data_IF_221006167812
#
_entry.id   IF_221006167812
#
_cell.length_a   1.000
_cell.length_b   1.000
_cell.length_c   1.000
_cell.angle_alpha   90.00
_cell.angle_beta   90.00
_cell.angle_gamma   90.00
#
_symmetry.space_group_name_H-M   'P 1'
#
loop_
_entity.id
_entity.type
_entity.pdbx_description
1 polymer ?
#
# COMPACT_ATOMS: atom_id res chain seq x y z
N UNK A 1 16.58 13.84 14.82
CA UNK A 1 16.76 12.34 14.68
C UNK A 1 15.72 12.08 14.02
N UNK A 2 14.94 11.93 14.96
CA UNK A 2 12.94 10.88 14.70
C UNK A 2 12.46 11.83 13.60
N UNK A 3 12.34 12.86 13.27
CA UNK A 3 11.85 13.48 12.08
C UNK A 3 12.43 12.84 10.37
N UNK A 4 13.85 12.67 10.35
CA UNK A 4 14.22 12.44 9.28
C UNK A 4 13.59 11.00 8.64
N UNK A 5 14.16 10.26 10.02
CA UNK A 5 13.33 8.56 10.36
C UNK A 5 11.71 8.36 9.60
N UNK A 6 10.76 9.67 10.27
CA UNK A 6 9.69 9.99 9.91
C UNK A 6 9.36 9.95 8.25
N UNK A 7 10.21 11.15 8.11
CA UNK A 7 10.36 11.57 6.48
C UNK A 7 10.20 10.42 5.41
N UNK A 8 11.86 10.03 6.00
CA UNK A 8 11.92 8.72 4.51
C UNK A 8 11.04 7.70 4.67
N UNK A 9 10.42 6.90 6.21
CA UNK A 9 9.69 5.85 6.19
C UNK A 9 8.47 6.42 5.65
N UNK A 10 8.05 7.43 5.22
CA UNK A 10 6.71 8.46 4.61
C UNK A 10 6.99 8.11 3.28
N UNK A 11 8.32 8.66 2.61
CA UNK A 11 8.97 8.35 1.53
C UNK A 11 8.62 6.86 1.01
N UNK A 12 9.19 5.52 1.66
CA UNK A 12 9.41 4.59 1.25
C UNK A 12 8.14 3.91 1.32
N UNK A 13 6.91 4.60 1.83
CA UNK A 13 5.16 4.20 1.31
C UNK A 13 4.70 4.94 0.49
N UNK A 14 5.21 5.74 0.07
CA UNK A 14 4.97 6.63 -1.43
C UNK A 14 5.56 6.01 -2.66
N UNK A 15 6.51 5.50 -2.25
CA UNK A 15 7.26 4.60 -3.77
C UNK A 15 6.94 3.43 -3.46
N UNK A 16 6.21 2.62 -2.49
CA UNK A 16 5.34 1.22 -2.62
C UNK A 16 4.33 1.29 -3.37
N UNK A 17 3.41 2.21 -2.78
CA UNK A 17 2.12 2.98 -3.43
C UNK A 17 2.35 3.35 -5.03
N UNK A 18 3.36 3.67 -5.30
CA UNK A 18 3.80 4.19 -6.50
C UNK A 18 4.01 3.17 -7.60
N UNK A 19 4.85 2.17 -6.97
CA UNK A 19 5.21 0.80 -7.71
C UNK A 19 4.07 -0.08 -8.19
N UNK A 20 3.16 0.05 -7.05
CA UNK A 20 1.77 -1.15 -6.93
C UNK A 20 0.95 -0.42 -8.10
N UNK A 21 0.50 1.03 -8.19
CA UNK A 21 0.15 1.79 -9.16
C UNK A 21 0.38 1.48 -10.46
N UNK A 22 1.78 1.56 -10.50
CA UNK A 22 2.65 1.45 -11.94
C UNK A 22 2.30 -0.16 -12.70
N UNK A 23 2.45 -0.94 -11.26
CA UNK A 23 2.06 -2.71 -11.71
C UNK A 23 0.92 -2.79 -11.83
N UNK A 24 -0.51 -2.30 -11.59
CA UNK A 24 -2.01 -2.40 -11.42
C UNK A 24 -1.84 -1.70 -12.95
N UNK A 25 -1.74 -0.70 -13.14
CA UNK A 25 -1.89 0.03 -14.55
C UNK A 25 -1.55 -0.97 -16.07
N UNK A 26 -0.15 -2.19 -15.44
CA UNK A 26 0.45 -2.48 -16.37
C UNK A 26 0.12 -3.83 -16.93
N UNK A 27 -0.66 -4.93 -15.69
CA UNK A 27 -1.04 -5.68 -14.98
C UNK A 27 -2.87 -5.36 -16.10
N UNK A 28 -3.27 -4.22 -15.59
CA UNK A 28 -4.38 -3.66 -16.74
C UNK A 28 -4.99 -4.17 -18.20
N UNK A 29 -3.22 -3.26 -19.01
CA UNK A 29 -3.06 -3.57 -20.52
C UNK A 29 -2.38 -4.54 -20.51
N UNK A 30 -1.89 -5.95 -20.34
CA UNK A 30 -1.07 -6.78 -20.27
C UNK A 30 -3.35 -7.95 -20.43
N UNK A 31 -3.74 -7.67 -19.60
CA UNK A 31 -5.20 -8.21 -19.61
C UNK A 31 -6.15 -8.24 -20.31
N UNK A 32 -6.44 -6.60 -20.66
CA UNK A 32 -7.32 -6.12 -21.70
C UNK A 32 -6.81 -7.35 -23.65
N UNK A 33 -5.46 -7.26 -23.28
CA UNK A 33 -4.66 -7.95 -24.83
C UNK A 33 -4.45 -9.15 -24.69
N UNK A 34 -4.67 -9.90 -23.84
CA UNK A 34 -4.42 -11.59 -22.98
C UNK A 34 -5.81 -12.19 -22.67
N UNK A 35 -7.13 -11.55 -22.29
CA UNK A 35 -8.24 -11.74 -21.98
C UNK A 35 -8.30 -12.64 -20.17
N UNK A 36 -7.63 -11.86 -19.05
CA UNK A 36 -6.67 -12.63 -18.59
C UNK A 36 -7.98 -12.13 -17.14
N UNK A 37 -8.38 -13.05 -16.41
CA UNK A 37 -9.05 -13.03 -15.22
C UNK A 37 -8.81 -11.17 -14.36
N UNK A 38 -9.92 -10.68 -14.17
CA UNK A 38 -9.29 -9.49 -13.29
C UNK A 38 -8.95 -9.10 -12.35
N UNK A 39 -7.53 -9.76 -12.21
CA UNK A 39 -6.30 -9.62 -10.75
C UNK A 39 -6.23 -8.45 -10.57
N UNK A 40 -6.30 -7.36 -11.36
CA UNK A 40 -6.26 -6.16 -11.07
C UNK A 40 -7.54 -5.77 -10.00
N UNK A 41 -8.18 -5.99 -9.51
CA UNK A 41 -9.15 -5.40 -8.69
C UNK A 41 -8.63 -5.90 -7.16
N UNK A 42 -7.91 -6.56 -7.17
CA UNK A 42 -7.00 -7.20 -5.72
C UNK A 42 -5.96 -6.21 -5.60
N UNK A 43 -5.46 -6.08 -6.12
CA UNK A 43 -4.26 -4.67 -6.74
C UNK A 43 -4.90 -3.31 -5.92
N UNK A 44 -6.02 -3.04 -6.66
CA UNK A 44 -7.18 -1.71 -6.03
C UNK A 44 -7.27 -1.59 -4.45
N UNK A 45 -7.61 -2.84 -4.25
CA UNK A 45 -8.15 -3.28 -2.48
C UNK A 45 -7.02 -2.54 -2.12
N UNK A 46 -5.73 -3.49 -2.54
CA UNK A 46 -4.15 -3.39 -1.70
C UNK A 46 -3.68 -1.53 -1.51
N UNK A 47 -4.15 -1.14 -2.72
CA UNK A 47 -3.75 0.48 -2.98
C UNK A 47 -4.43 1.07 -2.27
N UNK A 48 -6.05 0.97 -1.93
CA UNK A 48 -6.89 1.83 -0.72
C UNK A 48 -6.09 1.64 0.43
N UNK A 49 -5.76 0.06 1.23
CA UNK A 49 -5.71 -0.22 2.15
C UNK A 49 -3.92 0.49 2.44
N UNK A 50 -3.24 0.81 1.34
CA UNK A 50 -1.99 1.36 1.55
C UNK A 50 -1.55 2.59 1.46
N UNK A 51 -2.49 3.45 1.11
CA UNK A 51 -3.46 4.51 0.90
C UNK A 51 -3.70 5.07 2.61
N UNK A 52 -4.49 4.62 3.00
CA UNK A 52 -5.40 4.85 4.49
C UNK A 52 -4.12 4.68 5.08
N UNK A 53 -3.00 3.38 5.32
CA UNK A 53 -2.13 3.69 6.19
C UNK A 53 -1.27 4.74 5.83
N UNK A 54 -0.79 4.99 4.84
CA UNK A 54 0.15 6.22 4.53
C UNK A 54 -0.34 7.60 5.25
N UNK A 55 -1.87 7.85 4.96
CA UNK A 55 -2.35 8.55 5.51
C UNK A 55 -2.42 8.96 6.61
N UNK A 56 -2.28 7.97 8.12
CA UNK A 56 -2.10 7.44 9.13
C UNK A 56 -0.64 8.49 9.35
N UNK A 57 -0.25 7.21 8.55
CA UNK A 57 1.84 7.86 9.05
C UNK A 57 1.77 9.23 8.54
N UNK A 58 1.22 9.50 7.62
CA UNK A 58 1.41 11.42 7.16
C UNK A 58 1.10 12.41 8.35
N UNK A 59 -0.23 11.83 8.68
CA UNK A 59 -0.54 12.48 9.95
C UNK A 59 -0.10 12.75 10.97
N UNK A 60 0.76 11.36 11.57
CA UNK A 60 1.50 11.12 12.39
C UNK A 60 2.74 12.04 12.74
N UNK A 61 3.39 12.20 11.24
CA UNK A 61 4.73 13.01 10.99
C UNK A 61 4.36 14.42 11.20
N UNK A 62 3.22 14.88 10.71
CA UNK A 62 1.76 16.10 10.83
C UNK A 62 2.66 16.53 12.12
N UNK A 63 1.90 15.96 13.24
CA UNK A 63 1.83 15.96 14.85
C UNK A 63 3.10 15.83 15.35
N UNK A 64 4.57 15.60 14.94
CA UNK A 64 5.60 15.57 15.32
C UNK A 64 6.45 17.17 15.13
N UNK A 65 5.84 17.82 14.09
CA UNK A 65 6.01 19.32 13.89
C UNK A 65 5.31 20.03 14.21
N UNK A 66 3.72 19.84 14.59
CA UNK A 66 2.51 20.69 15.89
C UNK A 66 2.63 20.12 17.19
N UNK A 67 2.93 21.49 17.79
CA UNK A 67 3.14 21.82 19.47
C UNK A 67 1.63 20.52 20.05
N UNK A 68 0.62 20.21 19.40
CA UNK A 68 -0.30 19.98 19.65
C UNK A 68 -0.62 18.47 19.47
N UNK A 69 -0.44 17.88 19.59
CA UNK A 69 -1.07 16.10 19.60
C UNK A 69 -2.76 15.90 19.59
N UNK A 70 -3.65 15.87 18.74
CA UNK A 70 -5.04 15.21 18.87
C UNK A 70 -4.96 14.21 20.00
N UNK A 71 -5.79 13.77 20.74
CA UNK A 71 -5.72 12.65 22.02
C UNK A 71 -6.10 10.97 20.96
N UNK A 72 -7.13 11.08 19.93
CA UNK A 72 -7.14 10.20 19.06
C UNK A 72 -6.05 9.43 18.28
N UNK A 73 -5.25 10.50 17.72
CA UNK A 73 -3.70 10.15 17.42
C UNK A 73 -2.75 9.83 18.68
N UNK A 74 -2.80 9.60 19.58
CA UNK A 74 -2.14 8.96 20.87
C UNK A 74 -2.62 7.72 21.18
N UNK A 75 -3.32 7.19 20.49
CA UNK A 75 -4.35 6.27 21.38
C UNK A 75 -3.66 4.81 20.23
N UNK A 76 -2.87 3.90 21.22
CA UNK A 76 -2.06 2.74 20.16
C UNK A 76 -3.14 1.64 19.64
N UNK A 77 -4.36 2.10 20.14
CA UNK A 77 -5.57 0.78 19.35
C UNK A 77 -5.81 1.63 18.09
N UNK A 78 -6.16 3.03 17.94
CA UNK A 78 -5.70 3.62 16.85
C UNK A 78 -4.80 3.49 15.67
N UNK A 79 -3.82 3.51 16.24
CA UNK A 79 -2.59 3.24 15.12
C UNK A 79 -2.12 1.43 15.01
N UNK A 80 -2.93 0.51 15.38
CA UNK A 80 -3.11 -0.57 15.35
C UNK A 80 -3.94 -0.67 14.15
N UNK A 81 -5.55 -0.20 14.19
CA UNK A 81 -6.41 -0.33 13.30
C UNK A 81 -6.24 0.22 12.02
N UNK A 82 -6.28 1.73 12.47
CA UNK A 82 -5.77 2.49 10.89
C UNK A 82 -4.31 2.47 10.34
N UNK A 83 -2.85 2.13 11.21
CA UNK A 83 -2.05 2.32 10.46
C UNK A 83 -1.29 0.45 10.01
N UNK A 84 -1.36 -0.40 11.14
CA UNK A 84 -0.60 -1.63 11.01
C UNK A 84 -1.48 -2.47 10.06
N UNK A 85 -2.85 -2.63 10.31
CA UNK A 85 -4.06 -3.78 10.11
C UNK A 85 -3.88 -3.03 8.22
N UNK A 86 -4.21 -2.07 7.56
CA UNK A 86 -4.32 -1.65 6.54
C UNK A 86 -2.73 -2.18 5.63
N UNK A 87 -1.85 -1.90 6.68
CA UNK A 87 -0.21 -1.62 6.05
C UNK A 87 -0.41 -3.78 5.54
N UNK A 88 -0.50 -4.35 6.40
CA UNK A 88 -0.07 -5.55 6.73
C UNK A 88 -1.10 -6.22 5.37
N UNK A 89 -2.62 -6.25 5.71
CA UNK A 89 -3.32 -6.45 4.89
C UNK A 89 -3.12 -6.01 3.60
N UNK A 90 -2.98 -4.76 3.18
CA UNK A 90 -2.45 -4.22 1.93
C UNK A 90 -1.06 -5.02 1.13
N UNK A 91 0.05 -4.97 2.06
CA UNK A 91 1.31 -5.70 1.65
C UNK A 91 0.86 -7.21 1.08
N UNK A 92 0.29 -7.71 1.82
CA UNK A 92 -0.04 -9.43 1.73
C UNK A 92 -0.87 -9.28 0.64
N UNK A 93 -2.26 -8.63 0.26
CA UNK A 93 -2.60 -8.92 -1.03
C UNK A 93 -2.08 -8.52 -1.83
N UNK A 94 -1.47 -7.29 -2.38
CA UNK A 94 -0.57 -6.83 -3.41
C UNK A 94 0.59 -8.07 -3.33
N UNK A 95 1.17 -8.74 -2.54
CA UNK A 95 1.88 -9.77 -2.65
C UNK A 95 1.57 -10.68 -3.17
N UNK A 96 0.58 -11.17 -2.94
CA UNK A 96 -0.93 -12.78 -3.22
C UNK A 96 -1.34 -12.31 -4.44
N UNK A 97 -1.46 -11.01 -4.79
CA UNK A 97 -2.09 -11.20 -6.29
C UNK A 97 -1.06 -10.98 -7.36
N UNK A 98 -0.02 -10.57 -7.26
CA UNK A 98 1.54 -10.04 -7.99
C UNK A 98 2.24 -11.93 -7.78
N UNK A 99 1.97 -12.36 -6.53
CA UNK A 99 2.51 -14.01 -6.85
C UNK A 99 1.45 -15.02 -7.85
N UNK A 100 0.18 -14.63 -7.86
CA UNK A 100 -0.65 -15.28 -8.53
C UNK A 100 -0.52 -14.86 -10.00
N UNK A 101 -0.33 -13.77 -10.47
CA UNK A 101 -0.19 -12.77 -11.55
C UNK A 101 1.18 -13.45 -12.53
N UNK A 102 2.12 -13.73 -11.91
CA UNK A 102 3.31 -14.19 -12.47
C UNK A 102 3.55 -15.73 -12.39
N UNK A 103 2.72 -15.88 -11.57
CA UNK A 103 2.43 -18.05 -11.47
C UNK A 103 1.92 -18.04 -12.64
N UNK A 104 1.05 -17.37 -12.90
CA UNK A 104 0.09 -17.38 -14.31
C UNK A 104 0.70 -16.95 -15.59
N UNK A 105 1.41 -16.09 -15.41
CA UNK A 105 2.36 -15.82 -16.92
C UNK A 105 3.70 -16.72 -16.89
N UNK A 106 3.95 -17.05 -16.07
CA UNK A 106 5.07 -18.46 -16.69
C UNK A 106 4.33 -19.27 -16.93
N UNK A 107 3.24 -20.11 -16.84
CA UNK A 107 2.67 -21.26 -16.69
C UNK A 107 1.88 -20.82 -18.25
N UNK A 108 1.62 -20.15 -19.39
CA UNK A 108 1.03 -19.73 -20.27
C UNK A 108 2.47 -19.82 -21.22
N UNK A 109 3.44 -19.54 -20.69
CA UNK A 109 4.49 -19.52 -21.56
C UNK A 109 5.81 -20.93 -21.68
N UNK A 110 5.45 -22.17 -20.78
CA UNK A 110 5.88 -23.12 -21.08
C UNK A 110 5.26 -24.18 -21.45
#
# INVERSE_FOLDING_TARGET
MKIIIGLAGSLGLLAVVYTLFTQSAFSQRIGEVRKMPPLYRGLYFSLACLLVAFLVRFLRVSTLLASRTPAFLDDDLFYLFAYHLPLAVGLTLSLAVIWRYWSWLLRERI
#
